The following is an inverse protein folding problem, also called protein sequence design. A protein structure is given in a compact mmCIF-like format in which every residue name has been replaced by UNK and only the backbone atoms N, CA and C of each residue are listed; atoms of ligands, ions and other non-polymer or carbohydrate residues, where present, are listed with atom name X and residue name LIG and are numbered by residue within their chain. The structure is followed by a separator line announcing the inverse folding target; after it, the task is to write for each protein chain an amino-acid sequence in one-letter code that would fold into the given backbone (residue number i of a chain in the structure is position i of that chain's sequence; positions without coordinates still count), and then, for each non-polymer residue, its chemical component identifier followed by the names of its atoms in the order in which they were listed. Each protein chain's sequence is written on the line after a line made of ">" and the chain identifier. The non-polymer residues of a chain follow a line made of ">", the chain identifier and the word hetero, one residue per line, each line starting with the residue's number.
data_IF_729506344798
#
_entry.id   IF_729506344798
#
_cell.length_a   1.000
_cell.length_b   1.000
_cell.length_c   1.000
_cell.angle_alpha   90.00
_cell.angle_beta   90.00
_cell.angle_gamma   90.00
#
_symmetry.space_group_name_H-M   'P 1'
#
loop_
_entity.id
_entity.type
_entity.pdbx_description
1 polymer ?
#
# COMPACT_ATOMS: atom_id res chain seq x y z
N UNK A 1 -2.54 -4.26 -13.39
CA UNK A 1 -3.15 -3.72 -12.49
C UNK A 1 -2.19 -2.48 -11.91
N UNK A 2 -3.04 -1.94 -11.35
CA UNK A 2 -2.82 -0.76 -11.11
C UNK A 2 -2.55 -1.13 -9.42
N UNK A 3 -1.30 -0.16 -8.74
CA UNK A 3 -0.58 -0.80 -7.44
C UNK A 3 -0.49 1.05 -7.30
N UNK A 4 -1.69 1.29 -6.31
CA UNK A 4 -1.86 2.55 -5.90
C UNK A 4 -0.99 2.39 -4.03
N UNK A 5 -0.11 3.34 -3.90
CA UNK A 5 0.11 3.44 -2.68
C UNK A 5 -0.77 4.43 -2.12
N UNK A 6 -1.16 3.92 -0.93
CA UNK A 6 -2.01 4.35 0.15
C UNK A 6 -1.03 4.91 1.06
N UNK A 7 -0.69 6.21 1.69
CA UNK A 7 -0.46 6.90 2.62
C UNK A 7 -1.04 6.38 3.68
N UNK A 8 -0.94 6.37 5.16
CA UNK A 8 -2.16 5.93 6.17
C UNK A 8 -3.46 7.20 6.08
N UNK A 9 -3.06 8.31 5.72
CA UNK A 9 -4.07 9.19 5.69
C UNK A 9 -4.84 8.75 4.41
N UNK A 10 -4.62 8.33 3.72
CA UNK A 10 -5.62 8.08 2.40
C UNK A 10 -6.67 6.80 2.42
N UNK A 11 -6.64 6.06 3.62
CA UNK A 11 -7.26 4.91 4.06
C UNK A 11 -8.61 5.18 4.37
N UNK A 12 -9.27 6.15 3.55
CA UNK A 12 -10.64 6.24 3.72
C UNK A 12 -11.89 5.68 3.49
N UNK A 13 -11.52 5.03 2.34
CA UNK A 13 -12.63 4.20 2.17
C UNK A 13 -13.22 2.92 2.47
N UNK A 14 -14.17 2.71 3.36
CA UNK A 14 -14.86 1.83 3.85
C UNK A 14 -16.53 2.30 3.14
N UNK A 15 -16.53 1.80 1.80
CA UNK A 15 -17.91 1.43 1.72
C UNK A 15 -18.50 0.27 2.15
N UNK A 16 -18.61 -0.12 3.61
CA UNK A 16 -18.97 -1.30 3.76
C UNK A 16 -20.20 -1.68 4.44
N UNK A 17 -20.97 -2.71 3.41
CA UNK A 17 -22.24 -2.95 4.69
C UNK A 17 -22.71 -2.61 5.47
N UNK A 18 -21.90 -2.87 6.79
CA UNK A 18 -22.19 -3.10 8.03
C UNK A 18 -22.01 -1.16 8.69
N UNK A 19 -23.28 -0.52 8.36
CA UNK A 19 -23.45 1.15 8.97
C UNK A 19 -23.92 0.77 10.62
N UNK A 20 -22.99 1.54 11.77
CA UNK A 20 -23.48 2.02 12.82
C UNK A 20 -24.73 2.64 12.30
N UNK A 21 -25.71 2.22 13.47
CA UNK A 21 -27.43 2.69 13.52
C UNK A 21 -26.86 4.37 13.61
N UNK A 22 -25.86 4.43 14.84
CA UNK A 22 -26.14 5.88 15.30
C UNK A 22 -24.21 6.34 15.16
N UNK A 23 -23.78 6.11 14.51
CA UNK A 23 -22.50 6.71 14.16
C UNK A 23 -22.10 6.43 12.94
N UNK A 24 -20.63 7.69 12.84
CA UNK A 24 -20.17 7.76 11.21
C UNK A 24 -20.00 6.38 11.32
N UNK A 25 -19.86 5.66 9.35
CA UNK A 25 -19.26 4.60 9.22
C UNK A 25 -17.62 4.06 8.67
N UNK A 26 -16.56 5.56 8.98
CA UNK A 26 -15.70 5.45 9.07
C UNK A 26 -15.16 5.16 10.05
N UNK A 27 -13.81 4.36 10.59
CA UNK A 27 -13.36 3.72 11.55
C UNK A 27 -13.18 4.72 12.16
N UNK A 28 -12.85 5.00 13.74
CA UNK A 28 -12.00 5.71 14.07
C UNK A 28 -10.19 5.98 13.76
N UNK A 29 -9.65 4.53 14.03
CA UNK A 29 -8.68 4.55 13.75
C UNK A 29 -8.31 3.97 12.66
N UNK A 30 -7.98 3.67 11.02
CA UNK A 30 -8.15 2.91 10.00
C UNK A 30 -7.05 2.23 10.42
N UNK A 31 -7.25 1.06 9.60
CA UNK A 31 -6.23 0.17 9.48
C UNK A 31 -4.84 0.50 9.35
N UNK A 32 -3.53 0.24 9.66
CA UNK A 32 -2.30 1.20 8.92
C UNK A 32 -2.16 2.49 9.81
N UNK A 33 -3.07 3.09 10.28
CA UNK A 33 -2.97 4.50 11.28
C UNK A 33 -2.16 4.43 12.11
N UNK A 34 -1.45 5.27 12.63
CA UNK A 34 0.12 5.69 13.06
C UNK A 34 0.30 7.18 13.51
N UNK A 35 0.58 7.83 14.67
CA UNK A 35 1.03 8.62 14.88
C UNK A 35 2.72 8.81 15.30
N UNK A 36 3.06 9.86 14.86
CA UNK A 36 4.49 10.29 15.40
C UNK A 36 5.06 11.26 15.52
N UNK A 37 5.60 11.81 16.92
CA UNK A 37 6.29 12.68 17.46
C UNK A 37 6.99 13.70 16.28
N UNK A 38 7.14 13.22 15.03
CA UNK A 38 7.62 14.07 13.57
C UNK A 38 6.84 14.23 13.00
N UNK A 39 7.13 14.87 11.70
CA UNK A 39 6.53 14.86 10.39
C UNK A 39 7.11 14.03 9.22
N UNK A 40 7.10 13.28 8.60
CA UNK A 40 7.45 12.21 7.02
C UNK A 40 6.93 12.89 5.89
N UNK A 41 7.36 13.07 5.06
CA UNK A 41 7.01 13.32 3.52
C UNK A 41 7.62 12.15 3.08
N UNK A 42 6.99 12.11 1.52
CA UNK A 42 7.06 11.30 0.65
C UNK A 42 7.45 11.31 -0.72
N UNK A 43 8.23 11.47 -1.44
CA UNK A 43 8.41 11.34 -2.88
C UNK A 43 7.57 10.76 -3.62
N UNK A 44 6.79 10.94 -4.59
CA UNK A 44 6.02 10.16 -5.78
C UNK A 44 6.93 8.73 -5.78
N UNK A 45 6.07 7.85 -5.71
CA UNK A 45 6.82 6.47 -5.72
C UNK A 45 7.13 5.74 -7.55
N UNK A 46 8.54 5.09 -7.91
CA UNK A 46 8.95 5.30 -9.28
C UNK A 46 8.77 3.61 -9.19
N UNK A 47 8.26 2.97 -10.21
CA UNK A 47 8.10 1.86 -10.10
C UNK A 47 9.15 1.42 -11.27
N UNK A 48 9.73 0.34 -11.19
CA UNK A 48 10.81 -0.25 -12.44
C UNK A 48 10.47 -0.71 -13.82
N UNK A 49 8.63 -0.86 -13.64
CA UNK A 49 8.25 -1.38 -15.17
C UNK A 49 6.52 -1.31 -14.51
N UNK A 50 6.17 -0.21 -15.89
CA UNK A 50 4.71 -0.26 -15.91
C UNK A 50 3.90 -1.47 -15.85
N UNK A 51 4.59 -2.23 -16.45
CA UNK A 51 3.97 -3.78 -17.40
C UNK A 51 4.95 -5.00 -16.57
N UNK A 52 4.35 -5.88 -16.30
CA UNK A 52 5.05 -7.11 -15.70
C UNK A 52 4.10 -8.17 -16.32
N UNK A 53 4.68 -9.40 -16.40
CA UNK A 53 4.13 -10.61 -16.82
C UNK A 53 4.09 -11.24 -14.83
N UNK A 54 2.67 -11.76 -15.05
CA UNK A 54 2.52 -12.58 -14.06
C UNK A 54 3.85 -13.55 -13.24
N UNK A 55 5.24 -13.68 -14.00
CA UNK A 55 6.08 -14.57 -13.10
C UNK A 55 7.09 -13.11 -12.88
N UNK A 56 6.65 -12.03 -13.27
CA UNK A 56 8.11 -10.77 -12.97
C UNK A 56 7.81 -10.67 -11.80
N UNK A 57 8.92 -9.92 -11.33
CA UNK A 57 8.96 -9.45 -9.95
C UNK A 57 9.19 -7.74 -10.60
N UNK A 58 8.72 -6.35 -9.43
CA UNK A 58 8.15 -5.14 -9.62
C UNK A 58 9.32 -4.34 -8.76
N UNK A 59 9.98 -3.73 -9.20
CA UNK A 59 10.46 -2.58 -7.54
C UNK A 59 9.68 -1.40 -8.01
N UNK A 60 9.43 -0.83 -6.58
CA UNK A 60 9.07 -0.09 -6.31
C UNK A 60 10.12 1.00 -5.29
N UNK A 61 10.35 2.11 -5.89
CA UNK A 61 11.47 3.02 -4.74
C UNK A 61 10.68 4.42 -4.58
N UNK A 62 10.88 5.11 -3.15
CA UNK A 62 10.19 5.85 -3.11
C UNK A 62 11.33 6.90 -2.33
N UNK A 63 10.95 7.97 -1.79
CA UNK A 63 12.17 8.58 -0.90
C UNK A 63 11.19 9.24 0.52
N UNK A 64 11.65 8.55 1.32
CA UNK A 64 10.88 9.25 2.59
C UNK A 64 11.65 10.40 3.43
N UNK A 65 11.47 11.28 4.27
CA UNK A 65 12.15 12.38 4.31
C UNK A 65 11.69 12.80 5.97
N UNK A 66 12.21 12.82 6.80
CA UNK A 66 11.88 13.94 8.18
C UNK A 66 12.23 15.30 7.93
N UNK A 67 10.63 15.59 7.77
CA UNK A 67 10.66 17.18 7.84
C UNK A 67 10.33 17.94 9.22
N UNK A 68 9.82 17.45 10.59
CA UNK A 68 9.74 17.31 11.88
C UNK A 68 11.64 17.82 12.57
N UNK A 69 11.38 17.99 13.27
CA UNK A 69 12.75 19.04 14.63
C UNK A 69 13.36 17.95 15.26
N UNK A 70 12.27 16.83 15.41
CA UNK A 70 13.12 15.64 15.88
C UNK A 70 13.52 14.08 15.33
N UNK A 71 14.09 13.39 15.93
CA UNK A 71 14.52 11.78 15.18
C UNK A 71 13.05 11.29 15.38
N UNK A 72 12.90 10.24 14.68
CA UNK A 72 11.98 9.99 14.47
C UNK A 72 12.12 8.47 13.80
N UNK A 73 11.04 7.29 13.91
CA UNK A 73 11.12 6.00 12.84
C UNK A 73 9.82 5.97 11.97
N UNK A 74 9.48 5.93 10.84
CA UNK A 74 8.28 5.71 10.14
C UNK A 74 8.33 4.64 9.64
N UNK A 75 7.04 4.00 9.59
CA UNK A 75 6.74 2.58 9.26
C UNK A 75 6.16 2.79 7.76
N UNK A 76 7.17 2.72 6.62
CA UNK A 76 6.39 2.98 4.96
C UNK A 76 5.43 1.47 4.91
N UNK A 77 4.47 1.86 4.52
CA UNK A 77 4.03 0.56 4.22
C UNK A 77 3.39 0.56 2.66
N UNK A 78 3.49 -0.67 2.22
CA UNK A 78 3.11 -1.12 0.43
C UNK A 78 1.75 -1.91 0.78
N UNK A 79 0.88 -0.95 0.28
CA UNK A 79 -0.56 -1.90 -0.42
C UNK A 79 -1.02 -1.79 -1.81
N UNK A 80 -1.25 -3.03 -2.02
CA UNK A 80 -1.81 -3.30 -3.02
C UNK A 80 -3.31 -3.35 -3.52
N UNK A 81 -3.94 -2.70 -4.35
CA UNK A 81 -5.32 -2.45 -4.72
C UNK A 81 -5.40 -3.53 -6.04
N UNK A 82 -6.75 -4.47 -6.05
CA UNK A 82 -6.16 -5.28 -7.57
C UNK A 82 -8.13 -4.40 -7.82
N UNK A 83 -8.05 -3.63 -9.13
CA UNK A 83 -9.15 -2.83 -9.41
C UNK A 83 -10.28 -4.12 -9.94
N UNK A 84 -9.75 -4.66 -10.88
CA UNK A 84 -10.52 -6.14 -11.75
C UNK A 84 -9.84 -7.34 -10.71
N UNK A 85 -11.18 -8.47 -10.53
CA UNK A 85 -10.61 -9.36 -9.28
C UNK A 85 -11.66 -10.63 -10.00
N UNK A 86 -11.64 -11.81 -10.38
CA UNK A 86 -12.37 -13.00 -10.43
C UNK A 86 -13.25 -13.11 -9.00
N UNK A 87 -12.50 -12.79 -7.96
CA UNK A 87 -13.24 -13.18 -6.81
C UNK A 87 -13.31 -11.90 -6.22
N UNK A 88 -13.88 -11.92 -4.62
CA UNK A 88 -14.31 -10.35 -3.98
C UNK A 88 -12.86 -10.32 -3.15
N UNK A 89 -12.36 -9.53 -3.58
CA UNK A 89 -11.02 -9.07 -2.40
C UNK A 89 -11.39 -7.71 -1.47
N UNK A 90 -10.49 -7.59 -0.77
CA UNK A 90 -10.28 -6.36 -0.25
C UNK A 90 -9.90 -5.26 -0.97
N UNK A 91 -10.71 -3.79 -0.76
CA UNK A 91 -10.30 -2.86 -1.39
C UNK A 91 -8.51 -2.60 -1.42
N UNK A 92 -7.48 -2.92 -0.55
CA UNK A 92 -6.69 -2.71 -0.61
C UNK A 92 -6.02 -3.54 0.46
N UNK A 93 -4.82 -4.34 0.43
CA UNK A 93 -4.22 -5.46 0.97
C UNK A 93 -2.77 -4.83 1.30
N UNK A 94 -2.20 -5.11 2.58
CA UNK A 94 -0.83 -4.87 2.90
C UNK A 94 0.27 -5.95 2.50
N UNK A 95 0.43 -5.52 1.95
CA UNK A 95 1.93 -6.41 1.09
C UNK A 95 3.31 -6.69 1.61
N UNK A 96 3.72 -5.12 2.25
CA UNK A 96 4.61 -5.17 2.47
C UNK A 96 4.91 -4.15 3.60
N UNK A 97 6.00 -3.83 4.53
CA UNK A 97 6.43 -2.95 5.27
C UNK A 97 7.73 -2.87 5.99
N UNK A 98 8.11 -1.79 6.19
CA UNK A 98 9.75 -1.29 6.64
C UNK A 98 9.56 -0.16 7.63
N UNK A 99 10.89 -0.61 8.13
CA UNK A 99 10.85 0.73 9.28
C UNK A 99 11.77 1.73 8.85
N UNK A 100 12.00 2.90 8.78
CA UNK A 100 12.75 3.99 8.58
C UNK A 100 12.89 5.05 9.85
N UNK A 101 14.64 4.36 10.45
CA UNK A 101 14.88 5.77 11.15
C UNK A 101 15.21 6.76 10.44
N UNK A 102 15.00 8.32 11.20
CA UNK A 102 15.29 9.53 10.02
C UNK A 102 15.79 10.49 11.38
N UNK A 103 16.82 11.27 11.67
CA UNK A 103 16.92 12.04 12.03
C UNK A 103 16.77 13.12 11.57
N UNK A 104 16.62 14.71 12.16
CA UNK A 104 15.82 15.63 11.93
C UNK A 104 16.56 16.20 10.34
N UNK A 105 15.38 16.34 8.93
CA UNK A 105 16.17 16.48 8.04
C UNK A 105 16.59 15.35 7.07
N UNK A 106 17.21 14.34 7.29
CA UNK A 106 17.23 13.07 6.58
C UNK A 106 15.89 12.84 6.19
N UNK A 107 17.04 12.01 4.87
CA UNK A 107 15.76 11.24 3.86
C UNK A 107 16.42 10.26 3.39
N UNK A 108 16.12 9.15 3.22
CA UNK A 108 16.35 7.92 2.79
C UNK A 108 15.39 7.06 1.51
N UNK A 109 16.23 6.47 0.73
CA UNK A 109 15.61 5.78 -0.39
C UNK A 109 15.14 4.54 0.54
N UNK A 110 13.46 3.94 -0.15
CA UNK A 110 12.91 2.71 0.52
C UNK A 110 12.61 2.15 -1.10
N UNK A 111 12.79 1.13 -0.86
CA UNK A 111 12.46 0.00 -2.21
C UNK A 111 11.69 -1.45 -1.71
N UNK A 112 10.79 -1.60 -2.18
CA UNK A 112 9.98 -2.47 -2.00
C UNK A 112 9.95 -3.45 -3.08
N UNK A 113 10.05 -4.42 -3.21
CA UNK A 113 9.98 -5.66 -4.18
C UNK A 113 8.81 -7.14 -4.32
N UNK A 114 7.66 -6.60 -5.51
CA UNK A 114 6.33 -6.95 -5.21
C UNK A 114 6.53 -8.31 -6.37
N UNK A 115 6.70 -9.11 -5.68
CA UNK A 115 7.19 -10.60 -6.16
C UNK A 115 5.78 -11.16 -7.14
N UNK A 116 5.61 -12.08 -7.46
CA UNK A 116 4.81 -12.70 -8.17
C UNK A 116 3.67 -13.55 -7.09
N UNK A 117 4.20 -14.02 -5.97
CA UNK A 117 3.43 -14.54 -4.18
C UNK A 117 2.98 -12.98 -3.63
N UNK A 118 3.28 -11.89 -3.59
CA UNK A 118 2.80 -10.99 -3.32
C UNK A 118 1.46 -10.65 -3.92
N UNK A 119 1.26 -10.64 -5.81
CA UNK A 119 0.06 -10.63 -6.19
C UNK A 119 -1.04 -11.69 -6.16
N UNK A 120 -0.67 -13.06 -5.99
CA UNK A 120 -1.30 -14.10 -5.95
C UNK A 120 -2.30 -14.15 -4.81
N UNK A 121 -3.77 -14.84 -5.20
CA UNK A 121 -4.33 -15.00 -4.27
C UNK A 121 -5.40 -16.12 -4.61
N UNK A 122 -6.21 -16.74 -4.26
CA UNK A 122 -6.66 -17.97 -4.09
C UNK A 122 -8.27 -17.46 -5.32
N UNK A 123 -8.21 -17.79 -6.87
CA UNK A 123 -9.47 -17.99 -7.16
C UNK A 123 -11.02 -18.70 -6.51
N UNK A 124 -11.99 -18.50 -7.33
CA UNK A 124 -13.16 -19.51 -7.43
C UNK A 124 -12.84 -20.67 -7.07
N UNK A 125 -12.12 -21.69 -7.77
CA UNK A 125 -11.56 -23.10 -8.20
C UNK A 125 -10.92 -23.25 -6.44
N UNK A 126 -10.65 -22.42 -5.71
CA UNK A 126 -9.38 -22.59 -5.03
C UNK A 126 -8.23 -22.45 -5.33
N UNK A 127 -7.72 -22.19 -6.81
CA UNK A 127 -6.50 -22.31 -7.08
C UNK A 127 -5.71 -21.06 -6.44
N UNK A 128 -4.24 -21.51 -6.67
CA UNK A 128 -3.85 -19.93 -6.15
C UNK A 128 -2.84 -19.73 -7.33
N UNK A 129 -3.30 -17.88 -8.09
CA UNK A 129 -2.90 -17.28 -9.27
C UNK A 129 -2.76 -16.06 -9.50
N UNK A 130 -2.36 -15.89 -10.13
CA UNK A 130 -2.19 -14.21 -10.52
C UNK A 130 -2.71 -14.08 -11.71
N UNK A 131 -3.85 -13.50 -11.52
CA UNK A 131 -4.43 -12.98 -12.46
C UNK A 131 -4.07 -11.53 -13.13
N UNK A 132 -3.86 -11.75 -14.91
CA UNK A 132 -3.22 -10.82 -15.39
C UNK A 132 -4.46 -9.93 -15.83
N UNK A 133 -4.14 -8.62 -15.36
CA UNK A 133 -5.16 -7.62 -15.83
C UNK A 133 -4.75 -6.76 -16.45
N UNK A 134 -5.39 -7.00 -17.54
CA UNK A 134 -5.30 -5.88 -19.21
C UNK A 134 -5.69 -4.23 -18.48
N UNK A 135 -5.12 -3.81 -18.89
CA UNK A 135 -5.33 -2.62 -18.59
C UNK A 135 -6.65 -1.72 -19.60
N UNK A 136 -7.87 -1.63 -18.97
CA UNK A 136 -8.84 -0.49 -20.20
C UNK A 136 -8.10 0.47 -20.08
N UNK A 137 -8.33 0.99 -21.39
CA UNK A 137 -8.00 2.18 -22.14
C UNK A 137 -8.54 3.08 -21.45
#
# INVERSE_FOLDING_TARGET
>A
MAIQFCFPSDCRDITGLHKYKDGPNTPFYPFGYGLSYTSFEYSQPQLSSARIKPTESVNVTFTVKNTGTREGVEVAQLYIRNMYSSATRPVKELKDFCRVALAPGESKRVTFTVTPDKLAFFDRDMKYVVESVSAFP
#
